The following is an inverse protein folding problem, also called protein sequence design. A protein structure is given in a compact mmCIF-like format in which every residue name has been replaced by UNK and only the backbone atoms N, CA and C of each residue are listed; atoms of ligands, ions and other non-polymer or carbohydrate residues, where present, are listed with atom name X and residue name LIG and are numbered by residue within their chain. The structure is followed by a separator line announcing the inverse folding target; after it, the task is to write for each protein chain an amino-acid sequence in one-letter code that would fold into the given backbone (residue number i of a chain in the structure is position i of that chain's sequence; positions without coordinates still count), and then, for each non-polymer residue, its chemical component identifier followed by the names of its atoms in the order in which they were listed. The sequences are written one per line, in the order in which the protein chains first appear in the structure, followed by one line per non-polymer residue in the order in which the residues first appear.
data_IF_308582334348
#
_entry.id   IF_308582334348
#
_cell.length_a   1.000
_cell.length_b   1.000
_cell.length_c   1.000
_cell.angle_alpha   90.00
_cell.angle_beta   90.00
_cell.angle_gamma   90.00
#
_symmetry.space_group_name_H-M   'P 1'
#
loop_
_entity.id
_entity.type
_entity.pdbx_description
1 polymer ?
#
# COMPACT_ATOMS: atom_id res chain seq x y z
N UNK A 1 -21.31 -15.20 12.56
CA UNK A 1 -20.51 -15.03 11.49
C UNK A 1 -19.22 -13.98 11.40
N UNK A 2 -19.31 -12.40 11.66
CA UNK A 2 -19.01 -11.63 12.22
C UNK A 2 -17.79 -11.44 12.99
N UNK A 3 -17.89 -12.27 14.20
CA UNK A 3 -17.41 -12.32 15.37
C UNK A 3 -15.57 -13.23 15.04
N UNK A 4 -16.35 -14.09 14.24
CA UNK A 4 -15.15 -15.38 13.64
C UNK A 4 -14.58 -14.66 12.65
N UNK A 5 -15.02 -13.74 11.95
CA UNK A 5 -14.56 -13.35 10.67
C UNK A 5 -14.03 -12.20 10.73
N UNK A 6 -14.03 -11.81 12.10
CA UNK A 6 -13.14 -10.42 12.40
C UNK A 6 -11.57 -10.62 13.14
N UNK A 7 -12.00 -11.99 14.21
CA UNK A 7 -10.92 -12.87 14.53
C UNK A 7 -9.93 -13.21 13.50
N UNK A 8 -10.13 -13.81 12.59
CA UNK A 8 -9.54 -13.83 11.38
C UNK A 8 -8.73 -12.34 10.77
N UNK A 9 -9.82 -11.56 10.49
CA UNK A 9 -8.95 -10.33 9.82
C UNK A 9 -8.52 -9.48 10.80
N UNK A 10 -8.15 -9.84 12.32
CA UNK A 10 -7.38 -9.24 13.09
C UNK A 10 -5.95 -9.06 12.46
N UNK A 11 -5.81 -10.58 11.70
CA UNK A 11 -4.26 -10.75 11.92
C UNK A 11 -3.70 -9.88 10.55
N UNK A 12 -4.37 -9.33 9.61
CA UNK A 12 -4.33 -8.61 8.44
C UNK A 12 -4.94 -6.83 8.77
N UNK A 13 -5.17 -6.75 9.88
CA UNK A 13 -6.05 -5.73 10.03
C UNK A 13 -5.37 -4.64 11.56
N UNK A 14 -5.13 -3.39 12.06
CA UNK A 14 -4.78 -3.12 12.83
C UNK A 14 -6.01 -3.46 13.76
N UNK A 15 -7.32 -3.11 13.51
CA UNK A 15 -8.49 -2.54 13.99
C UNK A 15 -9.40 -1.44 13.58
N UNK A 16 -9.80 -1.08 14.66
CA UNK A 16 -11.17 0.04 13.77
C UNK A 16 -10.38 1.32 13.94
N UNK A 17 -9.87 1.31 15.36
CA UNK A 17 -9.48 3.32 15.54
C UNK A 17 -7.96 3.66 15.09
N UNK A 18 -7.76 4.86 15.30
CA UNK A 18 -6.34 5.37 14.94
C UNK A 18 -5.60 4.58 16.04
N UNK A 19 -5.77 4.78 17.07
CA UNK A 19 -5.13 3.89 18.08
C UNK A 19 -4.58 2.37 18.01
N UNK A 20 -5.21 1.82 17.22
CA UNK A 20 -4.83 0.38 16.74
C UNK A 20 -3.99 0.39 15.81
N UNK A 21 -3.92 1.47 15.31
CA UNK A 21 -2.73 1.24 13.66
C UNK A 21 -1.91 2.14 14.65
N UNK A 22 -1.75 3.03 15.41
CA UNK A 22 -0.41 3.71 16.01
C UNK A 22 0.46 2.21 16.76
N UNK A 23 -0.21 1.52 17.74
CA UNK A 23 0.21 0.12 18.44
C UNK A 23 0.48 -0.62 17.91
N UNK A 24 0.00 -0.63 16.38
CA UNK A 24 0.41 -2.32 15.15
C UNK A 24 1.40 -1.02 14.93
N UNK A 25 1.87 0.29 14.45
CA UNK A 25 3.19 0.69 14.05
C UNK A 25 4.45 0.78 15.05
N UNK A 26 3.74 0.78 16.38
CA UNK A 26 4.90 0.75 17.26
C UNK A 26 5.27 -0.73 17.49
N UNK A 27 5.02 -1.51 17.02
CA UNK A 27 5.15 -3.06 17.05
C UNK A 27 5.78 -3.19 16.07
N UNK A 28 5.43 -2.76 14.80
CA UNK A 28 6.54 -2.87 13.81
C UNK A 28 7.08 -1.92 14.22
N UNK A 29 7.46 -1.38 14.72
CA UNK A 29 9.13 -0.57 14.79
C UNK A 29 9.86 -1.20 16.08
N UNK A 30 9.55 -1.43 17.18
CA UNK A 30 9.86 -2.05 18.39
C UNK A 30 11.28 -3.53 17.09
N UNK A 31 10.64 -4.18 16.40
CA UNK A 31 11.01 -4.89 15.40
C UNK A 31 11.46 -4.76 14.52
N UNK A 32 12.28 -3.48 14.06
CA UNK A 32 13.30 -3.15 13.41
C UNK A 32 12.78 -2.58 12.25
N UNK A 33 11.21 -2.68 12.13
CA UNK A 33 10.49 -2.48 10.86
C UNK A 33 9.76 -1.35 10.58
N UNK A 34 9.42 -0.23 9.64
CA UNK A 34 8.67 0.58 9.25
C UNK A 34 7.52 0.17 9.35
N UNK A 35 6.43 1.31 9.31
CA UNK A 35 5.14 1.34 8.96
C UNK A 35 4.47 2.30 8.24
N UNK A 36 3.66 1.32 7.27
CA UNK A 36 2.88 2.13 6.48
C UNK A 36 1.44 2.48 6.62
N UNK A 37 0.41 3.39 7.18
CA UNK A 37 -0.60 3.87 7.89
C UNK A 37 -1.54 3.63 6.72
N UNK A 38 -2.85 2.89 6.68
CA UNK A 38 -3.48 3.00 5.48
C UNK A 38 -5.00 3.10 5.96
N UNK A 39 -5.51 4.33 5.97
CA UNK A 39 -7.39 3.87 6.38
C UNK A 39 -8.18 3.39 5.19
N UNK A 40 -8.83 2.38 5.53
CA UNK A 40 -10.20 1.07 4.94
C UNK A 40 -10.96 2.17 4.65
N UNK A 41 -11.26 2.20 3.13
CA UNK A 41 -12.60 2.68 3.03
C UNK A 41 -12.10 2.98 1.27
N UNK A 42 -13.02 3.65 0.30
CA UNK A 42 -12.60 3.70 -0.90
C UNK A 42 -13.87 4.87 -1.23
N UNK A 43 -13.88 5.57 -2.68
CA UNK A 43 -15.13 6.33 -3.06
C UNK A 43 -15.82 7.12 -2.04
N UNK A 44 -15.39 7.85 -1.58
CA UNK A 44 -15.94 8.97 -0.58
C UNK A 44 -16.93 10.07 -1.39
N UNK A 45 -17.68 10.54 -1.24
CA UNK A 45 -18.59 11.63 -1.99
C UNK A 45 -19.32 12.32 -1.10
N UNK A 46 -19.26 12.27 0.56
CA UNK A 46 -19.54 12.97 1.37
C UNK A 46 -18.09 14.15 1.52
N UNK A 47 -18.38 15.07 1.80
CA UNK A 47 -17.72 16.57 1.94
C UNK A 47 -16.97 16.06 3.80
N UNK A 48 -18.99 16.11 4.45
CA UNK A 48 -18.25 15.48 6.30
C UNK A 48 -17.41 14.21 6.25
N UNK A 49 -17.14 13.07 5.31
CA UNK A 49 -16.66 12.02 5.76
C UNK A 49 -15.26 12.53 4.98
N UNK A 50 -14.99 13.00 3.79
CA UNK A 50 -13.69 13.74 3.02
C UNK A 50 -12.61 14.39 4.52
N UNK A 51 -13.61 15.17 4.80
CA UNK A 51 -12.67 16.42 6.04
C UNK A 51 -12.56 14.90 7.04
N UNK A 52 -13.45 14.67 7.41
CA UNK A 52 -12.96 13.82 8.75
C UNK A 52 -11.65 12.25 8.55
N UNK A 53 -11.81 12.10 6.99
CA UNK A 53 -10.41 11.30 6.42
C UNK A 53 -8.68 11.88 6.60
N UNK A 54 -9.46 13.29 6.07
CA UNK A 54 -8.19 14.40 6.02
C UNK A 54 -7.50 14.64 7.20
N UNK A 55 -8.44 14.67 8.38
CA UNK A 55 -8.22 14.83 9.88
C UNK A 55 -7.81 13.91 10.90
N UNK A 56 -8.09 12.59 10.23
CA UNK A 56 -7.81 11.37 10.80
C UNK A 56 -5.57 11.44 10.13
N UNK A 57 -6.01 11.53 8.78
CA UNK A 57 -4.33 11.41 8.48
C UNK A 57 -3.55 12.22 9.02
N UNK A 58 -3.82 13.61 9.40
CA UNK A 58 -3.04 14.39 10.27
C UNK A 58 -2.64 14.07 11.74
N UNK A 59 -4.25 13.61 12.33
CA UNK A 59 -3.78 13.15 13.38
C UNK A 59 -2.33 11.90 13.58
N UNK A 60 -2.49 10.81 12.81
CA UNK A 60 -1.85 9.91 12.65
C UNK A 60 -0.40 10.02 12.66
N UNK A 61 -0.16 11.27 11.54
CA UNK A 61 1.10 12.14 11.13
C UNK A 61 2.04 12.67 12.45
N UNK A 62 0.89 13.24 12.87
CA UNK A 62 1.25 14.59 14.39
C UNK A 62 1.63 13.12 15.70
N UNK A 63 0.89 12.14 15.92
CA UNK A 63 1.54 11.05 16.74
C UNK A 63 2.15 10.33 16.55
N UNK A 64 2.78 9.82 14.91
CA UNK A 64 4.15 9.01 14.64
C UNK A 64 5.47 9.97 14.81
N UNK A 65 5.19 11.18 15.10
CA UNK A 65 6.32 12.44 14.82
C UNK A 65 6.05 12.13 16.79
N UNK A 66 4.96 12.72 17.07
CA UNK A 66 5.26 12.70 18.62
C UNK A 66 5.98 11.25 19.29
N UNK A 67 5.27 10.22 18.86
CA UNK A 67 6.29 8.97 19.57
C UNK A 67 7.37 8.78 18.78
N UNK A 68 8.18 9.50 17.94
CA UNK A 68 9.21 8.94 17.36
C UNK A 68 9.50 7.56 16.66
N UNK A 69 8.05 6.94 16.08
CA UNK A 69 7.73 5.81 15.34
C UNK A 69 8.30 5.97 13.81
N UNK A 70 9.44 5.62 13.22
CA UNK A 70 9.80 5.70 12.00
C UNK A 70 8.24 4.89 10.87
N UNK A 71 7.91 6.14 10.25
CA UNK A 71 6.71 5.47 9.31
C UNK A 71 6.50 6.44 8.24
N UNK A 72 5.33 6.06 7.36
CA UNK A 72 4.56 6.84 6.05
C UNK A 72 3.09 6.56 6.31
N UNK A 73 2.14 7.66 5.74
CA UNK A 73 0.69 7.00 5.59
C UNK A 73 0.61 6.57 3.76
N UNK A 74 -0.05 5.78 3.49
CA UNK A 74 -0.78 5.72 2.14
C UNK A 74 -2.33 5.77 2.24
N UNK A 75 -2.61 6.80 1.38
CA UNK A 75 -3.71 7.82 1.03
C UNK A 75 -4.36 7.03 -0.63
N UNK A 76 -5.71 6.83 0.00
CA UNK A 76 -6.37 6.83 -1.60
C UNK A 76 -7.16 8.25 -2.10
N UNK A 77 -6.67 8.20 -3.30
CA UNK A 77 -7.23 9.26 -3.78
C UNK A 77 -8.90 9.30 -3.60
N UNK A 78 -9.58 8.75 -4.04
CA UNK A 78 -10.80 8.37 -3.83
C UNK A 78 -11.86 8.80 -2.40
N UNK A 79 -10.80 8.21 -1.67
CA UNK A 79 -11.08 8.50 0.01
C UNK A 79 -11.04 10.24 0.46
N UNK A 80 -11.08 10.96 -0.27
CA UNK A 80 -10.21 12.20 -0.13
C UNK A 80 -10.55 13.48 -1.42
N UNK A 81 -12.00 12.94 -2.52
CA UNK A 81 -12.59 13.63 -3.24
C UNK A 81 -12.03 13.79 -4.83
N UNK A 82 -11.30 12.23 -4.54
CA UNK A 82 -11.60 12.03 -6.73
C UNK A 82 -12.50 11.59 -7.22
N UNK A 83 -13.67 11.40 -5.87
CA UNK A 83 -15.39 10.60 -6.60
C UNK A 83 -15.59 11.73 -6.47
N UNK A 84 -15.29 12.59 -6.73
CA UNK A 84 -15.94 14.42 -6.60
C UNK A 84 -15.46 15.26 -7.86
N UNK A 85 -14.24 15.37 -7.56
CA UNK A 85 -13.16 15.85 -9.05
C UNK A 85 -12.09 15.77 -8.34
N UNK A 86 -11.07 16.17 -9.67
CA UNK A 86 -9.47 16.12 -9.15
C UNK A 86 -9.50 17.52 -8.47
N UNK A 87 -10.24 18.47 -8.77
CA UNK A 87 -9.54 19.42 -7.97
C UNK A 87 -9.95 19.36 -6.25
N UNK A 88 -11.32 18.47 -6.03
CA UNK A 88 -11.27 18.61 -4.91
C UNK A 88 -9.91 17.96 -3.85
N UNK A 89 -9.36 16.39 -4.65
CA UNK A 89 -8.81 15.69 -4.47
C UNK A 89 -7.27 16.13 -3.75
N UNK A 90 -7.05 17.09 -5.21
CA UNK A 90 -5.59 18.09 -5.21
C UNK A 90 -5.58 18.63 -3.77
N UNK A 91 -6.51 19.63 -3.31
CA UNK A 91 -7.59 20.44 -2.36
C UNK A 91 -6.71 19.67 -1.10
N UNK A 92 -7.25 18.29 -0.49
CA UNK A 92 -7.37 17.83 -0.10
C UNK A 92 -5.79 17.21 0.34
N UNK A 93 -5.48 16.69 -0.64
CA UNK A 93 -4.06 16.10 -0.88
C UNK A 93 -3.02 17.47 -0.32
N UNK A 94 -3.17 18.30 -0.66
CA UNK A 94 -1.89 19.36 -0.60
C UNK A 94 -2.06 19.88 1.10
N UNK A 95 -3.41 19.79 1.65
CA UNK A 95 -3.45 19.83 3.57
C UNK A 95 -3.29 18.78 4.28
N UNK A 96 -3.08 17.40 3.21
CA UNK A 96 -2.57 16.39 4.05
C UNK A 96 -1.02 16.40 3.79
N UNK A 97 -0.37 16.52 2.92
CA UNK A 97 1.28 17.17 2.74
C UNK A 97 2.10 18.12 3.14
N UNK A 98 1.27 19.29 3.44
CA UNK A 98 1.27 20.05 4.40
C UNK A 98 1.54 19.97 5.85
N UNK A 99 0.57 18.76 6.34
CA UNK A 99 0.73 18.00 7.79
C UNK A 99 1.95 17.29 7.64
N UNK A 100 1.84 16.27 6.35
CA UNK A 100 3.56 15.46 6.64
C UNK A 100 4.58 15.92 6.74
N UNK A 101 4.74 17.12 5.84
CA UNK A 101 6.23 17.95 5.92
C UNK A 101 6.60 18.52 7.80
N UNK A 102 5.52 19.17 7.88
CA UNK A 102 5.69 19.42 9.45
C UNK A 102 5.77 18.38 10.46
N UNK A 103 5.17 17.19 10.15
CA UNK A 103 5.53 16.07 10.97
C UNK A 103 7.24 15.67 10.59
N UNK A 104 7.13 15.57 9.29
CA UNK A 104 8.32 14.89 8.37
C UNK A 104 7.95 13.51 8.48
N UNK A 105 6.71 12.86 8.00
CA UNK A 105 6.20 11.64 7.64
C UNK A 105 6.45 11.60 6.19
N UNK A 106 6.23 10.25 5.66
CA UNK A 106 6.22 10.57 4.11
C UNK A 106 4.83 9.86 3.62
N UNK A 107 4.33 10.58 2.06
CA UNK A 107 3.23 10.37 2.05
C UNK A 107 3.15 9.28 0.29
N UNK A 108 2.25 8.25 0.77
CA UNK A 108 2.48 7.08 -0.26
C UNK A 108 1.06 7.74 -0.97
N UNK A 109 0.93 7.54 -2.18
CA UNK A 109 -0.58 7.85 -3.30
C UNK A 109 -0.92 6.27 -3.75
N UNK A 110 -1.92 5.82 -3.19
CA UNK A 110 -2.44 4.28 -3.70
C UNK A 110 -2.70 4.56 -5.06
N UNK A 111 -2.72 3.59 -5.72
CA UNK A 111 -2.84 3.40 -7.17
C UNK A 111 -4.28 2.40 -6.70
N UNK A 112 -5.58 2.95 -7.42
CA UNK A 112 -6.68 2.47 -7.69
C UNK A 112 -7.43 1.96 -9.12
N UNK A 113 -8.62 1.55 -9.12
CA UNK A 113 -9.17 0.77 -10.25
C UNK A 113 -7.97 1.78 -11.51
N UNK A 114 -8.34 1.08 -13.01
CA UNK A 114 -7.67 1.35 -14.00
C UNK A 114 -8.35 2.79 -14.47
N UNK A 115 -10.12 2.80 -14.37
CA UNK A 115 -10.51 4.51 -14.73
C UNK A 115 -10.06 5.30 -14.08
N UNK A 116 -9.16 5.54 -12.60
CA UNK A 116 -8.54 6.57 -11.70
C UNK A 116 -7.18 6.63 -12.38
N UNK A 117 -6.72 5.82 -13.03
CA UNK A 117 -4.74 6.06 -13.24
C UNK A 117 -4.44 7.12 -13.88
N UNK A 118 -5.18 7.76 -14.82
CA UNK A 118 -4.72 8.94 -15.43
C UNK A 118 -4.60 9.73 -14.21
N UNK A 119 -5.90 10.43 -13.82
CA UNK A 119 -6.08 11.51 -12.55
C UNK A 119 -5.52 10.89 -11.60
N UNK A 120 -5.35 9.76 -11.02
CA UNK A 120 -4.37 10.14 -10.15
C UNK A 120 -2.60 10.20 -10.77
N UNK A 121 -2.31 9.72 -11.73
CA UNK A 121 -0.73 10.25 -12.16
C UNK A 121 -0.93 11.89 -12.64
N UNK A 122 -1.39 12.45 -12.96
CA UNK A 122 -2.10 14.05 -13.03
C UNK A 122 -1.71 14.42 -11.56
N UNK A 123 -2.66 14.19 -10.90
CA UNK A 123 -2.82 14.76 -9.30
C UNK A 123 -1.36 14.46 -8.56
N UNK A 124 -0.69 13.55 -8.93
CA UNK A 124 1.04 13.02 -8.64
C UNK A 124 1.83 13.92 -8.93
N UNK A 125 1.49 14.56 -10.61
CA UNK A 125 2.87 15.29 -11.26
C UNK A 125 2.41 16.93 -10.71
N UNK A 126 1.09 17.19 -10.46
CA UNK A 126 0.91 18.21 -9.76
C UNK A 126 1.25 18.71 -8.54
N UNK A 127 0.94 17.70 -7.62
CA UNK A 127 2.09 17.44 -6.22
C UNK A 127 3.38 17.62 -6.60
N UNK A 128 4.05 16.89 -6.88
CA UNK A 128 5.17 15.96 -7.06
C UNK A 128 6.15 18.00 -7.43
N UNK A 129 5.67 18.40 -8.53
CA UNK A 129 6.16 19.98 -8.57
C UNK A 129 6.68 20.69 -7.48
N UNK A 130 5.43 20.22 -6.74
CA UNK A 130 5.98 21.03 -4.93
C UNK A 130 6.29 20.83 -4.09
N UNK A 131 6.25 19.38 -3.81
CA UNK A 131 6.31 18.72 -2.90
C UNK A 131 7.33 16.95 -2.84
N UNK A 132 8.80 17.27 -2.31
CA UNK A 132 9.62 15.97 -2.86
C UNK A 132 9.38 14.93 -1.75
N UNK A 133 8.36 14.84 -0.81
CA UNK A 133 8.18 13.55 0.23
C UNK A 133 7.39 12.82 0.27
N UNK A 134 6.62 12.49 -1.35
CA UNK A 134 5.51 11.65 -2.04
C UNK A 134 5.91 10.49 -3.07
N UNK A 135 5.33 9.55 -2.73
CA UNK A 135 5.17 8.49 -3.30
C UNK A 135 4.19 7.94 -4.43
N UNK A 136 4.19 7.59 -5.63
CA UNK A 136 2.83 6.95 -5.93
C UNK A 136 3.04 5.21 -5.92
N UNK A 137 2.55 4.71 -6.31
CA UNK A 137 2.09 3.17 -6.62
C UNK A 137 1.75 2.84 -8.14
N UNK A 138 2.29 2.11 -8.58
CA UNK A 138 1.93 1.49 -10.06
C UNK A 138 1.60 0.08 -9.81
N UNK A 139 1.46 -0.48 -10.93
CA UNK A 139 0.07 -1.77 -11.11
C UNK A 139 0.91 -2.79 -12.16
N UNK A 140 1.79 -3.67 -11.75
CA UNK A 140 1.85 -4.49 -13.30
C UNK A 140 0.96 -5.71 -13.84
N UNK A 141 -0.05 -5.30 -13.56
CA UNK A 141 -1.20 -6.55 -14.27
C UNK A 141 -1.52 -5.37 -15.46
N UNK A 142 -1.42 -4.02 -15.23
CA UNK A 142 -1.84 -3.22 -16.49
C UNK A 142 -1.03 -3.46 -17.45
N UNK A 143 -1.17 -2.99 -18.47
CA UNK A 143 -0.55 -3.14 -20.13
C UNK A 143 0.22 -1.99 -19.95
N UNK A 144 -0.39 -0.85 -19.89
CA UNK A 144 0.20 0.80 -19.64
C UNK A 144 1.32 0.95 -19.08
N UNK A 145 1.67 0.06 -18.02
CA UNK A 145 2.18 0.40 -16.42
C UNK A 145 3.75 0.72 -17.05
N UNK A 146 4.14 -0.17 -18.28
CA UNK A 146 6.03 0.09 -18.77
C UNK A 146 5.81 1.57 -18.86
N UNK A 147 4.68 2.12 -19.23
CA UNK A 147 4.85 3.45 -20.34
C UNK A 147 5.00 4.33 -19.19
N UNK A 148 3.78 4.56 -18.38
CA UNK A 148 3.79 5.18 -17.15
C UNK A 148 4.94 4.89 -16.04
N UNK A 149 5.74 3.68 -16.28
CA UNK A 149 6.71 3.98 -14.71
C UNK A 149 8.12 5.00 -15.59
N UNK A 150 8.43 4.43 -17.02
CA UNK A 150 9.23 5.14 -17.63
C UNK A 150 8.88 6.84 -17.62
N UNK A 151 7.81 7.34 -18.12
CA UNK A 151 7.25 8.93 -17.59
C UNK A 151 7.72 9.46 -16.12
N UNK A 152 7.31 8.82 -14.95
CA UNK A 152 7.35 8.92 -13.91
C UNK A 152 8.62 8.75 -13.38
N UNK A 153 9.98 7.96 -14.26
CA UNK A 153 10.83 7.99 -13.50
C UNK A 153 11.72 9.24 -13.46
N UNK A 154 11.45 9.91 -15.04
CA UNK A 154 12.03 10.75 -15.84
C UNK A 154 11.69 12.04 -15.14
N UNK A 155 10.45 11.89 -13.89
CA UNK A 155 10.26 13.14 -13.47
C UNK A 155 10.74 12.58 -11.67
N UNK A 156 11.56 12.15 -11.80
CA UNK A 156 12.07 11.52 -10.61
C UNK A 156 11.40 11.24 -9.36
N UNK A 157 10.10 10.55 -9.94
CA UNK A 157 9.29 9.91 -8.88
C UNK A 157 9.73 8.63 -8.12
N UNK A 158 9.31 8.74 -7.02
CA UNK A 158 9.39 7.53 -5.66
C UNK A 158 7.76 6.55 -6.05
N UNK A 159 8.50 5.45 -6.43
CA UNK A 159 7.90 4.15 -7.05
C UNK A 159 7.52 3.21 -6.08
N UNK A 160 6.07 2.69 -5.78
CA UNK A 160 6.06 1.48 -5.28
C UNK A 160 5.43 0.18 -6.02
N UNK A 161 6.45 -0.49 -6.67
CA UNK A 161 5.59 -1.35 -7.36
C UNK A 161 4.80 -2.40 -6.60
N UNK A 162 3.52 -2.75 -6.98
CA UNK A 162 2.47 -3.77 -6.89
C UNK A 162 2.16 -4.71 -7.90
N UNK A 163 1.93 -5.67 -7.75
CA UNK A 163 0.96 -6.51 -8.79
C UNK A 163 -0.26 -5.84 -9.43
N UNK A 164 -1.11 -5.13 -8.55
CA UNK A 164 -2.53 -4.83 -8.88
C UNK A 164 -3.53 -5.49 -8.18
N UNK A 165 -4.49 -4.70 -7.50
CA UNK A 165 -5.88 -5.29 -6.55
C UNK A 165 -6.98 -5.67 -7.41
N UNK A 166 -7.17 -5.15 -7.92
CA UNK A 166 -8.45 -4.77 -8.77
C UNK A 166 -8.62 -5.66 -9.92
N UNK A 167 -10.02 -5.95 -10.48
CA UNK A 167 -10.44 -7.03 -11.43
C UNK A 167 -10.60 -6.15 -12.57
N UNK A 168 -9.55 -6.54 -13.52
CA UNK A 168 -9.37 -5.18 -14.69
C UNK A 168 -9.73 -6.12 -16.45
N UNK A 169 -10.02 -5.17 -17.19
CA UNK A 169 -10.63 -5.66 -18.67
C UNK A 169 -9.50 -6.53 -19.34
N UNK A 170 -9.06 -7.45 -19.87
CA UNK A 170 -8.13 -8.46 -20.26
C UNK A 170 -7.60 -7.24 -21.88
N UNK A 171 -8.12 -6.78 -22.08
CA UNK A 171 -7.75 -5.79 -23.14
C UNK A 171 -7.22 -4.86 -22.41
N UNK A 172 -7.29 -4.22 -21.35
CA UNK A 172 -5.66 -3.26 -20.40
C UNK A 172 -5.47 -3.80 -19.74
N UNK A 173 -5.41 -5.31 -19.23
CA UNK A 173 -4.95 -5.68 -18.46
C UNK A 173 -4.25 -7.63 -18.43
N UNK A 174 -3.30 -7.85 -18.10
CA UNK A 174 -2.79 -9.06 -17.78
C UNK A 174 -3.87 -9.97 -17.24
N UNK A 175 -4.13 -10.94 -17.54
CA UNK A 175 -5.30 -11.72 -16.44
C UNK A 175 -4.81 -12.79 -15.84
N UNK A 176 -3.67 -13.71 -16.12
CA UNK A 176 -2.49 -15.11 -15.87
C UNK A 176 -2.01 -14.59 -14.94
N UNK A 177 -1.55 -15.21 -13.65
CA UNK A 177 -0.53 -14.94 -12.80
C UNK A 177 1.18 -14.68 -13.61
N UNK A 178 0.90 -15.64 -14.55
CA UNK A 178 2.49 -15.94 -15.47
C UNK A 178 2.71 -14.28 -15.92
N UNK A 179 2.01 -13.75 -16.49
CA UNK A 179 2.35 -12.53 -17.28
C UNK A 179 2.42 -11.61 -16.33
N UNK A 180 1.34 -11.47 -15.32
CA UNK A 180 1.59 -10.11 -14.86
C UNK A 180 2.94 -10.67 -13.48
N UNK A 181 3.23 -11.82 -13.29
CA UNK A 181 4.71 -12.15 -12.87
C UNK A 181 5.82 -11.68 -13.59
N UNK A 182 5.91 -11.71 -14.53
CA UNK A 182 6.73 -11.58 -15.45
C UNK A 182 6.86 -9.76 -15.72
N UNK A 183 5.90 -9.60 -16.03
CA UNK A 183 5.74 -7.72 -16.16
C UNK A 183 5.94 -7.36 -14.97
N UNK A 184 6.13 -7.66 -14.02
CA UNK A 184 6.54 -7.32 -12.46
C UNK A 184 8.14 -7.53 -12.36
N UNK A 185 8.63 -8.40 -12.50
CA UNK A 185 9.83 -8.82 -12.99
C UNK A 185 10.32 -7.31 -14.11
N UNK A 186 10.40 -7.78 -15.21
CA UNK A 186 10.67 -6.40 -15.69
C UNK A 186 10.31 -5.00 -15.72
N UNK A 187 9.34 -4.38 -14.69
CA UNK A 187 9.44 -3.24 -14.40
C UNK A 187 10.41 -2.78 -12.99
N UNK A 188 10.40 -3.77 -12.30
CA UNK A 188 11.13 -4.26 -11.22
C UNK A 188 13.14 -4.02 -12.15
N UNK A 189 13.22 -4.97 -12.74
CA UNK A 189 14.80 -4.53 -13.16
C UNK A 189 14.72 -3.04 -13.66
N UNK A 190 13.79 -2.59 -14.46
CA UNK A 190 13.47 -1.06 -15.06
C UNK A 190 14.07 -0.27 -13.86
N UNK A 191 13.01 -0.45 -12.23
CA UNK A 191 13.66 -0.14 -11.43
C UNK A 191 14.59 0.23 -10.85
N UNK A 192 15.65 -1.11 -10.78
CA UNK A 192 16.49 -1.09 -10.06
C UNK A 192 17.77 -0.60 -11.36
N UNK A 193 17.25 -0.37 -12.72
CA UNK A 193 18.85 0.50 -13.62
C UNK A 193 18.20 1.68 -13.35
N UNK A 194 16.91 2.34 -13.01
CA UNK A 194 16.61 3.84 -13.14
C UNK A 194 16.52 4.87 -12.14
N UNK A 195 15.57 3.89 -11.37
CA UNK A 195 15.21 4.56 -10.42
C UNK A 195 15.92 4.79 -8.91
N UNK A 196 15.94 5.66 -8.62
CA UNK A 196 16.36 6.17 -7.18
C UNK A 196 16.56 5.48 -5.65
N UNK A 197 14.94 5.84 -5.31
CA UNK A 197 14.39 5.42 -4.20
C UNK A 197 13.22 4.52 -4.54
N UNK A 198 12.69 3.25 -3.92
CA UNK A 198 11.61 2.68 -4.60
C UNK A 198 10.89 1.65 -3.72
N UNK A 199 9.46 1.28 -3.38
CA UNK A 199 9.09 0.34 -3.02
C UNK A 199 8.89 -0.84 -3.61
N UNK A 200 9.24 -2.01 -3.34
CA UNK A 200 8.66 -3.43 -3.69
C UNK A 200 7.98 -4.03 -2.93
N UNK A 201 6.65 -3.73 -3.28
CA UNK A 201 5.36 -4.16 -2.63
C UNK A 201 5.35 -5.81 -2.91
N UNK A 202 5.32 -6.51 -2.16
CA UNK A 202 5.00 -8.17 -2.69
C UNK A 202 5.30 -9.34 -1.57
N UNK A 203 4.78 -9.99 -1.91
CA UNK A 203 4.92 -11.38 -1.03
C UNK A 203 5.58 -12.38 -1.30
N UNK A 204 6.09 -12.56 -2.65
CA UNK A 204 6.08 -13.41 -3.40
C UNK A 204 7.64 -13.79 -3.21
N UNK A 205 7.86 -15.08 -2.78
CA UNK A 205 9.39 -15.21 -2.60
C UNK A 205 10.39 -14.87 -3.90
N UNK A 206 9.71 -15.68 -5.50
CA UNK A 206 10.28 -15.56 -6.44
C UNK A 206 11.01 -13.65 -6.95
N UNK A 207 10.07 -13.03 -6.83
CA UNK A 207 9.81 -11.17 -6.61
C UNK A 207 11.12 -11.02 -5.36
N UNK A 208 11.09 -11.40 -4.57
CA UNK A 208 11.79 -10.79 -3.18
C UNK A 208 13.16 -11.40 -3.82
N UNK A 209 13.97 -12.82 -4.09
CA UNK A 209 14.95 -13.05 -4.51
C UNK A 209 15.41 -12.59 -5.49
N UNK A 210 14.64 -12.04 -6.43
CA UNK A 210 14.66 -11.28 -7.63
C UNK A 210 15.20 -10.20 -7.48
N UNK A 211 14.60 -9.79 -5.69
CA UNK A 211 15.23 -8.09 -5.80
C UNK A 211 16.43 -8.04 -5.10
N UNK A 212 16.87 -8.80 -4.12
CA UNK A 212 17.89 -9.70 -3.77
C UNK A 212 19.03 -9.36 -4.39
N UNK A 213 18.84 -10.45 -5.24
CA UNK A 213 20.00 -10.37 -6.31
C UNK A 213 20.44 -9.38 -7.49
N UNK A 214 18.99 -8.68 -7.46
CA UNK A 214 18.84 -7.38 -8.51
C UNK A 214 19.45 -6.01 -7.53
N UNK A 215 19.75 -6.33 -6.08
CA UNK A 215 20.00 -5.26 -5.43
C UNK A 215 21.96 -5.96 -4.88
N UNK A 216 22.50 -6.56 -5.01
CA UNK A 216 23.90 -6.91 -5.22
C UNK A 216 24.70 -6.34 -6.47
N UNK A 217 23.69 -6.42 -7.66
CA UNK A 217 24.40 -5.72 -8.94
C UNK A 217 24.06 -4.06 -9.04
N UNK A 218 22.96 -3.60 -8.10
CA UNK A 218 22.92 -2.29 -8.74
C UNK A 218 22.31 -1.96 -7.34
N UNK A 219 23.28 -0.82 -6.53
CA UNK A 219 23.45 -0.39 -5.23
C UNK A 219 22.38 0.54 -5.47
N UNK A 220 20.87 0.15 -5.38
CA UNK A 220 19.99 0.99 -5.75
C UNK A 220 18.67 1.32 -4.14
N UNK A 221 18.83 2.35 -3.08
CA UNK A 221 17.96 2.73 -2.36
C UNK A 221 15.84 2.25 -2.53
N UNK A 222 16.07 0.90 -1.65
CA UNK A 222 14.73 0.28 -1.53
C UNK A 222 13.77 -0.19 -0.27
N UNK A 223 13.18 -0.63 -0.19
CA UNK A 223 12.11 -1.08 0.72
C UNK A 223 11.65 -1.57 0.39
N UNK A 224 11.70 -3.19 0.94
CA UNK A 224 10.26 -4.68 0.93
C UNK A 224 9.03 -3.93 1.49
N UNK A 225 7.94 -3.90 0.84
CA UNK A 225 6.57 -3.35 1.91
C UNK A 225 5.65 -4.39 1.74
N UNK A 226 5.26 -4.75 2.98
CA UNK A 226 4.59 -6.04 2.94
C UNK A 226 3.10 -5.69 3.85
N UNK A 227 2.15 -6.01 3.71
CA UNK A 227 0.71 -5.97 4.55
C UNK A 227 1.20 -6.97 5.88
N UNK A 228 0.76 -6.09 7.37
CA UNK A 228 0.52 -6.68 8.41
C UNK A 228 -0.06 -7.71 8.70
N UNK A 229 0.38 -9.26 8.93
CA UNK A 229 -0.18 -10.37 9.25
C UNK A 229 0.19 -11.69 8.24
N UNK A 230 1.39 -10.76 6.98
CA UNK A 230 1.13 -11.78 5.76
C UNK A 230 2.68 -12.30 5.34
N UNK A 231 2.85 -13.37 5.59
CA UNK A 231 4.31 -13.82 6.05
C UNK A 231 4.95 -13.30 6.84
N UNK A 232 4.70 -12.89 8.23
CA UNK A 232 5.35 -12.15 9.06
C UNK A 232 6.47 -13.12 9.41
N UNK A 233 6.82 -14.31 9.60
CA UNK A 233 8.22 -15.31 9.71
C UNK A 233 9.15 -14.84 8.63
N UNK A 234 8.88 -14.26 7.72
CA UNK A 234 9.90 -13.58 5.98
C UNK A 234 10.20 -12.38 6.18
N UNK A 235 9.61 -11.30 7.71
CA UNK A 235 9.84 -9.90 7.74
C UNK A 235 11.59 -9.79 8.75
N UNK A 236 11.77 -10.52 9.33
CA UNK A 236 12.61 -10.58 10.42
C UNK A 236 14.19 -11.15 9.80
N UNK A 237 13.92 -11.99 9.06
CA UNK A 237 14.96 -12.78 8.08
C UNK A 237 15.24 -11.28 7.10
N UNK A 238 14.67 -10.81 6.49
CA UNK A 238 14.69 -9.58 5.34
C UNK A 238 15.35 -8.48 6.49
N UNK A 239 15.19 -8.02 7.81
CA UNK A 239 15.46 -7.29 8.34
C UNK A 239 16.78 -7.71 9.17
N UNK A 240 17.04 -9.15 9.31
CA UNK A 240 18.50 -9.09 9.60
C UNK A 240 19.75 -9.38 8.58
N UNK A 241 19.13 -9.13 7.10
CA UNK A 241 19.79 -9.23 5.99
C UNK A 241 19.94 -7.49 5.40
N UNK A 242 19.62 -6.85 6.79
CA UNK A 242 19.65 -5.12 6.36
C UNK A 242 19.42 -4.83 5.71
N UNK A 243 17.96 -5.64 4.99
CA UNK A 243 16.60 -4.78 4.26
C UNK A 243 15.92 -4.47 4.91
N UNK A 244 15.47 -2.96 4.56
CA UNK A 244 14.09 -2.28 4.76
C UNK A 244 13.28 -2.98 4.76
N UNK A 245 12.39 -2.93 5.69
CA UNK A 245 11.17 -3.59 5.94
C UNK A 245 9.80 -2.89 5.88
N UNK A 246 8.82 -2.46 5.18
CA UNK A 246 7.82 -1.61 5.97
C UNK A 246 6.64 -2.41 6.08
N UNK A 247 5.85 -2.66 7.24
CA UNK A 247 4.73 -3.08 7.44
C UNK A 247 3.24 -1.74 6.45
N UNK A 248 2.97 -2.70 5.98
CA UNK A 248 1.41 -2.28 5.55
C UNK A 248 0.71 -2.52 6.41
N UNK A 249 0.16 -1.03 7.09
CA UNK A 249 -1.21 -1.21 8.06
C UNK A 249 -2.48 -0.72 8.13
N UNK A 250 -3.55 -1.69 7.46
CA UNK A 250 -4.83 -1.16 7.52
C UNK A 250 -5.36 -1.06 8.53
N UNK A 251 -6.25 -0.07 8.59
CA UNK A 251 -7.23 0.09 9.90
C UNK A 251 -8.65 0.77 9.08
N UNK A 252 -10.01 0.58 10.12
CA UNK A 252 -11.04 0.97 10.09
C UNK A 252 -11.86 0.05 10.12
N UNK A 253 -13.27 0.54 10.14
CA UNK A 253 -14.81 -0.17 9.70
C UNK A 253 -14.85 -1.05 8.71
N UNK A 254 -14.43 -0.26 7.70
CA UNK A 254 -14.35 -0.91 6.52
C UNK A 254 -13.34 -2.23 6.46
N UNK A 255 -13.32 -2.98 6.99
CA UNK A 255 -12.64 -4.58 6.91
C UNK A 255 -12.94 -5.41 6.04
N UNK A 256 -14.39 -5.88 6.12
CA UNK A 256 -14.77 -6.86 5.38
C UNK A 256 -14.57 -7.14 4.00
N UNK A 257 -14.82 -6.25 3.06
CA UNK A 257 -14.18 -6.24 1.59
C UNK A 257 -12.99 -6.70 1.68
N UNK A 258 -12.09 -5.92 2.41
CA UNK A 258 -10.60 -5.99 2.47
C UNK A 258 -9.96 -7.48 2.66
N UNK A 259 -10.75 -7.84 3.47
CA UNK A 259 -10.56 -8.89 4.34
C UNK A 259 -10.69 -10.13 3.48
N UNK A 260 -12.20 -10.17 2.68
CA UNK A 260 -12.43 -11.05 1.85
C UNK A 260 -11.43 -11.11 0.86
N UNK A 261 -11.15 -10.19 0.03
CA UNK A 261 -9.84 -9.84 -0.78
C UNK A 261 -8.45 -11.09 -0.24
N UNK A 262 -8.16 -10.63 0.76
CA UNK A 262 -7.10 -11.36 1.61
C UNK A 262 -7.41 -13.12 1.55
N UNK A 263 -8.59 -13.35 2.13
CA UNK A 263 -8.72 -14.96 2.11
C UNK A 263 -8.94 -15.03 0.73
N UNK A 264 -9.21 -14.45 -0.66
CA UNK A 264 -9.35 -15.22 -1.99
C UNK A 264 -8.36 -15.62 -2.35
N UNK A 265 -6.95 -14.94 -1.97
CA UNK A 265 -5.76 -14.73 -2.47
C UNK A 265 -5.09 -15.49 -2.21
N UNK A 266 -5.61 -16.38 -1.13
CA UNK A 266 -4.83 -17.57 -0.04
C UNK A 266 -5.84 -18.63 -0.27
N UNK A 267 -5.95 -19.53 -1.52
CA UNK A 267 -5.91 -21.08 -1.27
C UNK A 267 -6.32 -21.81 0.03
N UNK A 268 -5.21 -21.59 1.25
CA UNK A 268 -5.16 -22.27 2.17
C UNK A 268 -6.08 -21.43 3.50
N UNK A 269 -6.29 -20.23 2.80
CA UNK A 269 -7.31 -19.77 3.88
C UNK A 269 -8.85 -19.90 3.81
N UNK A 270 -8.91 -20.43 2.13
CA UNK A 270 -10.75 -20.96 1.59
C UNK A 270 -10.98 -22.13 2.47
N UNK A 271 -9.62 -22.77 2.82
CA UNK A 271 -9.83 -24.65 4.00
C UNK A 271 -10.17 -23.90 4.83
N UNK A 272 -9.23 -23.24 5.72
CA UNK A 272 -9.41 -22.50 6.82
C UNK A 272 -11.14 -21.91 7.60
N UNK A 273 -11.74 -21.25 6.26
CA UNK A 273 -13.13 -20.88 5.95
C UNK A 273 -14.01 -21.94 6.64
N UNK A 274 -13.92 -23.22 5.43
CA UNK A 274 -14.25 -24.60 5.39
C UNK A 274 -14.25 -25.56 6.76
N UNK A 275 -13.01 -25.33 7.34
CA UNK A 275 -12.68 -25.73 8.37
C UNK A 275 -13.85 -24.96 9.71
N UNK A 276 -13.51 -24.04 9.63
CA UNK A 276 -14.23 -23.42 10.86
C UNK A 276 -15.68 -23.49 10.71
N UNK A 277 -16.41 -23.77 9.56
CA UNK A 277 -17.82 -24.09 8.88
C UNK A 277 -18.22 -24.92 9.62
N UNK A 278 -16.98 -26.08 9.82
CA UNK A 278 -17.90 -27.60 9.96
C UNK A 278 -17.48 -27.72 11.26
N UNK A 279 -16.58 -26.88 12.16
CA UNK A 279 -16.43 -26.54 13.57
C UNK A 279 -17.97 -26.02 14.39
N UNK A 280 -18.28 -25.16 13.51
CA UNK A 280 -19.84 -24.38 13.93
C UNK A 280 -20.98 -25.25 13.83
N UNK A 281 -21.17 -26.44 13.29
CA UNK A 281 -22.05 -27.20 13.14
C UNK A 281 -21.73 -28.57 14.18
N UNK A 282 -20.73 -28.29 14.94
CA UNK A 282 -20.70 -29.33 15.87
C UNK A 282 -20.81 -28.74 17.59
N UNK A 283 -22.18 -28.09 17.32
CA UNK A 283 -22.48 -27.75 19.16
C UNK A 283 -24.11 -27.78 19.28
#
# INVERSE_FOLDING_TARGET
MEKILFGVAKQWIAGDSINDALDSAFIAYKNGRHSIINKLGEYHTSKTQINKTVKEYQKIMSALRKKKIRGAISVKPTQIGLSISKRECLKNFQTIIKAAIQSHIFVWIDMESSEHTDEIIEIYYDLFARYERLGIAIQANLKRTRNDLMDLLEHGAKIRLVKGAYKENSRIAFKTKEKVDENYKNLMKVLFKKGNEFGIATHDSKMIDLAIRLSKKNHRKFEFQMLKGIRDKLKPELVKKQFVVSDYIPYGTNWLAYSIRRVKERKRNILLLGHSLIQGHRV
#
